data_IF_221211699321
#
_entry.id   IF_221211699321
#
_cell.length_a   1.000
_cell.length_b   1.000
_cell.length_c   1.000
_cell.angle_alpha   90.00
_cell.angle_beta   90.00
_cell.angle_gamma   90.00
#
_symmetry.space_group_name_H-M   'P 1'
#
loop_
_entity.id
_entity.type
_entity.pdbx_description
1 polymer ?
#
# COMPACT_ATOMS: atom_id res chain seq x y z
N UNK A 1 -21.38 7.10 -12.12
CA UNK A 1 -20.38 6.73 -10.83
C UNK A 1 -20.22 5.15 -10.62
N UNK A 2 -21.35 4.08 -10.74
CA UNK A 2 -21.35 2.81 -10.42
C UNK A 2 -20.84 2.29 -11.37
N UNK A 3 -20.22 2.51 -12.30
CA UNK A 3 -19.62 1.43 -13.03
C UNK A 3 -17.95 1.70 -12.31
N UNK A 4 -17.63 3.17 -11.51
CA UNK A 4 -16.28 2.98 -11.87
C UNK A 4 -16.15 2.73 -9.73
N UNK A 5 -17.13 2.82 -9.37
CA UNK A 5 -17.45 2.24 -7.85
C UNK A 5 -17.13 0.35 -8.25
N UNK A 6 -17.69 -0.15 -9.06
CA UNK A 6 -17.76 -1.46 -9.07
C UNK A 6 -16.21 -2.41 -9.82
N UNK A 7 -15.86 -1.45 -10.40
CA UNK A 7 -14.08 -1.69 -10.87
C UNK A 7 -13.01 -1.36 -9.75
N UNK A 8 -13.93 -0.48 -8.86
CA UNK A 8 -12.77 -0.32 -7.65
C UNK A 8 -12.81 -1.85 -6.41
N UNK A 9 -14.15 -2.30 -6.27
CA UNK A 9 -14.31 -3.01 -5.64
C UNK A 9 -14.27 -4.59 -6.21
N UNK A 10 -14.11 -4.50 -7.77
CA UNK A 10 -13.55 -6.05 -8.38
C UNK A 10 -12.15 -5.90 -8.64
N UNK A 11 -11.41 -5.02 -7.83
CA UNK A 11 -10.40 -5.12 -7.76
C UNK A 11 -9.99 -5.34 -6.28
N UNK A 12 -8.98 -6.86 -6.12
CA UNK A 12 -8.36 -7.43 -4.50
C UNK A 12 -7.65 -6.10 -4.18
N UNK A 13 -7.20 -5.13 -4.60
CA UNK A 13 -6.72 -4.39 -3.41
C UNK A 13 -7.58 -3.06 -3.15
N UNK A 14 -8.49 -2.77 -3.88
CA UNK A 14 -9.68 -2.07 -3.71
C UNK A 14 -10.26 -2.39 -2.53
N UNK A 15 -11.00 -3.65 -2.92
CA UNK A 15 -12.09 -4.38 -1.37
C UNK A 15 -10.76 -4.27 -0.38
N UNK A 16 -10.02 -4.84 -0.18
CA UNK A 16 -8.48 -4.84 1.13
C UNK A 16 -8.64 -3.39 2.26
N UNK A 17 -8.50 -2.15 1.51
CA UNK A 17 -8.86 -1.24 1.65
C UNK A 17 -9.67 -0.48 2.71
N UNK A 18 -10.81 -1.23 1.50
CA UNK A 18 -12.64 -1.27 1.85
C UNK A 18 -12.55 -1.81 3.31
N UNK A 19 -12.10 -3.09 3.29
CA UNK A 19 -12.04 -3.84 4.65
C UNK A 19 -11.41 -3.11 5.46
N UNK A 20 -10.32 -2.14 5.30
CA UNK A 20 -9.43 -1.61 6.00
C UNK A 20 -9.77 -0.22 6.38
N UNK A 21 -10.57 0.59 5.80
CA UNK A 21 -11.62 1.45 6.46
C UNK A 21 -12.56 0.98 7.35
N UNK A 22 -13.09 0.05 7.17
CA UNK A 22 -14.19 -0.73 7.72
C UNK A 22 -13.95 -0.98 9.44
N UNK A 23 -13.04 -1.75 9.50
CA UNK A 23 -12.14 -2.23 10.50
C UNK A 23 -11.55 -0.77 11.52
N UNK A 24 -10.97 0.31 11.04
CA UNK A 24 -10.42 1.06 11.50
C UNK A 24 -11.60 1.94 12.02
N UNK A 25 -12.29 2.39 11.55
CA UNK A 25 -14.29 2.65 11.93
C UNK A 25 -14.42 1.95 13.18
N UNK A 26 -14.83 0.52 13.03
CA UNK A 26 -15.06 0.16 14.07
C UNK A 26 -14.00 -0.03 15.32
N UNK A 27 -12.59 -0.11 15.13
CA UNK A 27 -11.94 0.51 15.94
C UNK A 27 -12.02 1.60 16.72
N UNK A 28 -12.13 2.09 15.98
CA UNK A 28 -12.98 3.97 16.82
C UNK A 28 -13.86 3.80 17.57
N UNK A 29 -14.74 3.09 17.15
CA UNK A 29 -16.04 2.81 17.91
C UNK A 29 -16.07 2.44 18.97
N UNK A 30 -15.89 0.93 18.75
CA UNK A 30 -15.33 0.09 19.74
C UNK A 30 -14.77 1.14 20.95
N UNK A 31 -13.55 1.78 20.52
CA UNK A 31 -12.82 2.79 21.88
C UNK A 31 -13.37 3.39 22.67
N UNK A 32 -14.17 4.61 21.54
CA UNK A 32 -15.19 5.60 21.97
C UNK A 32 -15.97 5.04 22.89
N UNK A 33 -16.79 4.30 22.86
CA UNK A 33 -17.78 3.58 23.55
C UNK A 33 -17.60 3.01 25.12
N UNK A 34 -17.49 3.64 26.02
CA UNK A 34 -17.64 3.81 27.16
C UNK A 34 -17.97 2.70 28.51
N UNK A 35 -18.78 1.97 27.24
CA UNK A 35 -19.59 1.14 27.83
C UNK A 35 -20.25 0.06 27.58
N UNK A 36 -19.37 -1.05 27.31
CA UNK A 36 -19.89 -2.50 27.02
C UNK A 36 -19.41 -3.40 27.59
N UNK A 37 -19.71 -4.19 29.10
CA UNK A 37 -19.05 -5.02 30.01
C UNK A 37 -18.98 -5.83 29.31
N UNK A 38 -19.04 -6.46 28.08
CA UNK A 38 -19.01 -7.34 27.38
C UNK A 38 -18.32 -7.51 26.07
N UNK A 39 -18.13 -9.27 25.39
CA UNK A 39 -18.06 -9.02 24.02
C UNK A 39 -18.74 -8.51 23.31
N UNK A 40 -19.08 -7.30 22.86
CA UNK A 40 -20.33 -6.22 21.97
C UNK A 40 -19.53 -7.29 20.39
N UNK A 41 -21.15 -7.08 20.13
CA UNK A 41 -21.11 -7.40 18.49
C UNK A 41 -20.08 -7.05 17.72
N UNK A 42 -19.95 -5.58 17.95
CA UNK A 42 -18.62 -4.99 17.22
C UNK A 42 -17.44 -5.51 17.43
N UNK A 43 -16.68 -5.83 18.42
CA UNK A 43 -15.95 -6.41 18.47
C UNK A 43 -15.40 -7.73 18.18
N UNK A 44 -16.86 -8.37 17.83
CA UNK A 44 -17.04 -9.86 17.04
C UNK A 44 -16.68 -9.22 15.88
N UNK A 45 -17.38 -8.41 15.19
CA UNK A 45 -17.04 -8.04 13.85
C UNK A 45 -15.93 -7.20 13.18
N UNK A 46 -15.16 -6.89 13.95
CA UNK A 46 -13.76 -6.15 14.02
C UNK A 46 -12.74 -7.46 13.79
N UNK A 47 -12.82 -8.35 14.65
CA UNK A 47 -12.09 -9.55 14.63
C UNK A 47 -12.29 -10.62 13.24
N UNK A 48 -13.38 -10.52 13.04
CA UNK A 48 -13.90 -10.81 11.54
C UNK A 48 -13.15 -10.55 10.11
N UNK A 49 -13.55 -8.81 10.32
CA UNK A 49 -13.32 -8.06 9.05
C UNK A 49 -11.51 -8.04 8.99
N UNK A 50 -10.64 -8.01 10.24
CA UNK A 50 -9.14 -8.08 10.36
C UNK A 50 -8.56 -9.68 9.93
N UNK A 51 -9.28 -10.93 9.84
CA UNK A 51 -8.75 -11.65 9.55
C UNK A 51 -9.24 -12.17 8.02
N UNK A 52 -10.48 -11.09 7.64
CA UNK A 52 -10.92 -11.28 6.22
C UNK A 52 -9.80 -10.37 5.81
N UNK A 53 -9.16 -9.73 5.74
CA UNK A 53 -8.00 -8.85 5.25
C UNK A 53 -7.02 -9.61 4.97
N UNK A 54 -6.49 -10.64 5.95
CA UNK A 54 -5.28 -11.16 5.97
C UNK A 54 -5.09 -12.18 4.79
N UNK A 55 -6.82 -12.94 4.44
CA UNK A 55 -6.54 -13.61 2.96
C UNK A 55 -5.99 -12.89 1.91
N UNK A 56 -6.31 -11.67 1.64
CA UNK A 56 -5.69 -10.55 0.57
C UNK A 56 -4.35 -10.20 0.42
N UNK A 57 -3.80 -10.65 1.40
CA UNK A 57 -2.09 -10.93 1.69
C UNK A 57 -1.74 -12.38 1.60
N UNK A 58 -2.36 -13.03 1.72
CA UNK A 58 -1.41 -14.20 2.04
C UNK A 58 -0.50 -14.75 1.07
N UNK A 59 -0.08 -14.22 -0.50
CA UNK A 59 0.42 -14.78 -1.23
C UNK A 59 1.28 -13.42 -1.68
N UNK A 60 1.30 -12.23 -1.01
CA UNK A 60 1.70 -10.85 -1.38
C UNK A 60 3.08 -11.27 -0.83
N UNK A 61 3.88 -11.90 -0.28
CA UNK A 61 5.32 -12.42 -0.34
C UNK A 61 6.07 -12.43 -1.51
N UNK A 62 5.47 -13.25 -2.58
CA UNK A 62 5.52 -13.15 -3.98
C UNK A 62 6.20 -12.33 -4.33
N UNK A 63 5.19 -11.05 -4.68
CA UNK A 63 5.36 -10.15 -5.31
C UNK A 63 6.50 -9.09 -4.93
N UNK A 64 6.76 -9.48 -3.09
CA UNK A 64 7.45 -8.45 -2.33
C UNK A 64 8.97 -9.28 -2.78
N UNK A 65 8.97 -10.60 -2.89
CA UNK A 65 10.06 -11.30 -3.82
C UNK A 65 10.85 -10.75 -4.55
N UNK A 66 9.88 -10.74 -5.80
CA UNK A 66 10.21 -10.34 -7.17
C UNK A 66 10.49 -8.96 -7.29
N UNK A 67 10.05 -8.11 -6.54
CA UNK A 67 10.24 -6.94 -6.99
C UNK A 67 11.83 -6.57 -5.57
N UNK A 68 11.92 -7.13 -4.58
CA UNK A 68 13.55 -7.24 -3.88
C UNK A 68 14.32 -7.87 -5.24
N UNK A 69 14.10 -8.80 -6.07
CA UNK A 69 15.22 -9.57 -7.18
C UNK A 69 15.35 -8.25 -8.11
N UNK A 70 14.19 -7.25 -8.72
CA UNK A 70 13.90 -6.53 -9.60
C UNK A 70 14.95 -5.47 -9.13
N UNK A 71 14.97 -4.77 -7.80
CA UNK A 71 15.73 -3.59 -7.25
C UNK A 71 17.42 -4.38 -7.02
N UNK A 72 17.21 -5.55 -6.37
CA UNK A 72 19.15 -6.02 -6.54
C UNK A 72 19.23 -6.04 -7.35
N UNK A 73 18.92 -6.61 -9.00
CA UNK A 73 19.33 -6.16 -10.37
C UNK A 73 19.36 -5.11 -10.78
N UNK A 74 18.86 -3.75 -9.91
CA UNK A 74 19.08 -2.33 -10.93
C UNK A 74 20.20 -2.09 -10.71
N UNK A 75 21.02 -1.91 -11.78
CA UNK A 75 22.40 -1.47 -12.11
C UNK A 75 22.19 -0.05 -12.29
N UNK A 76 21.02 0.80 -12.26
CA UNK A 76 20.94 2.29 -12.63
C UNK A 76 20.94 3.09 -11.34
N UNK A 77 20.58 2.45 -10.52
CA UNK A 77 20.18 3.23 -9.18
C UNK A 77 21.61 3.29 -8.31
N UNK A 78 21.99 4.36 -7.38
CA UNK A 78 22.66 4.45 -6.44
C UNK A 78 22.97 3.18 -5.44
N UNK A 79 23.88 2.81 -5.18
CA UNK A 79 24.12 1.49 -4.29
C UNK A 79 23.36 1.55 -3.36
N UNK A 80 23.42 2.60 -2.68
CA UNK A 80 22.70 3.14 -1.75
C UNK A 80 21.03 2.99 -1.37
N UNK A 81 20.41 3.57 -2.38
CA UNK A 81 19.00 3.33 -2.71
C UNK A 81 19.18 1.87 -3.00
N UNK A 82 19.73 1.07 -4.06
CA UNK A 82 19.40 -0.36 -3.89
C UNK A 82 19.27 -1.20 -2.87
N UNK A 83 20.16 -1.17 -1.68
CA UNK A 83 20.36 -1.50 -0.95
C UNK A 83 18.80 -1.64 0.10
N UNK A 84 18.88 -0.39 0.55
CA UNK A 84 17.67 -0.24 0.90
C UNK A 84 16.48 -0.32 0.34
N UNK A 85 16.32 -0.38 -1.08
CA UNK A 85 14.86 -0.81 -1.72
C UNK A 85 14.85 -2.25 -1.53
N UNK A 86 15.68 -2.95 -1.95
CA UNK A 86 15.66 -4.49 -1.76
C UNK A 86 15.79 -4.70 -0.20
N UNK A 87 16.30 -4.27 0.86
CA UNK A 87 16.25 -4.44 1.90
C UNK A 87 14.32 -4.28 2.35
N UNK A 88 13.88 -3.21 2.21
CA UNK A 88 12.82 -2.93 1.96
C UNK A 88 11.56 -4.12 1.89
N UNK A 89 11.86 -4.50 0.26
CA UNK A 89 10.94 -5.37 -0.59
C UNK A 89 11.34 -6.96 0.42
N UNK A 90 12.53 -7.69 0.67
CA UNK A 90 12.72 -8.48 1.30
C UNK A 90 12.23 -8.72 3.14
N UNK A 91 11.98 -7.91 3.50
CA UNK A 91 11.83 -7.65 5.01
C UNK A 91 10.01 -7.72 5.14
N UNK A 92 9.42 -6.84 3.97
CA UNK A 92 7.74 -6.94 3.95
C UNK A 92 7.64 -8.32 3.27
N UNK A 93 8.33 -9.31 2.42
CA UNK A 93 8.39 -10.42 1.72
C UNK A 93 8.52 -11.74 2.95
N UNK A 94 9.57 -11.69 4.09
CA UNK A 94 9.67 -12.26 4.92
C UNK A 94 8.15 -12.10 5.94
N UNK A 95 8.00 -10.61 5.99
CA UNK A 95 6.55 -10.63 7.13
C UNK A 95 4.85 -11.35 6.77
N UNK A 96 5.28 -11.11 5.15
CA UNK A 96 3.97 -11.55 4.65
C UNK A 96 4.16 -13.49 4.51
N UNK A 97 5.14 -13.57 4.25
CA UNK A 97 5.77 -15.34 4.68
C UNK A 97 5.58 -15.63 6.27
N UNK A 98 5.68 -15.14 6.77
CA UNK A 98 5.08 -15.56 8.25
C UNK A 98 3.70 -15.44 8.44
N UNK A 99 3.00 -14.66 8.30
CA UNK A 99 1.56 -14.40 8.44
C UNK A 99 1.00 -15.01 8.13
N UNK A 100 1.56 -15.93 6.66
CA UNK A 100 0.94 -16.77 5.95
C UNK A 100 0.55 -18.33 6.95
N UNK A 101 1.67 -18.53 7.91
CA UNK A 101 1.70 -19.62 9.06
C UNK A 101 0.75 -18.89 10.29
N UNK A 102 0.57 -17.75 10.10
CA UNK A 102 -0.10 -17.56 11.63
C UNK A 102 -1.54 -17.59 11.05
N UNK A 103 -2.20 -17.20 9.93
CA UNK A 103 -3.51 -17.15 9.92
C UNK A 103 -4.15 -18.19 10.67
N UNK A 104 -3.32 -19.65 10.16
CA UNK A 104 -3.79 -21.04 10.69
C UNK A 104 -4.15 -20.91 11.86
N UNK A 105 -3.28 -20.48 12.78
CA UNK A 105 -3.76 -20.51 13.86
C UNK A 105 -4.66 -19.66 14.82
N UNK A 106 -4.41 -18.20 13.71
CA UNK A 106 -5.54 -17.32 14.27
C UNK A 106 -7.38 -18.47 13.56
N UNK A 107 -7.64 -18.83 12.61
CA UNK A 107 -8.51 -19.28 12.39
C UNK A 107 -9.08 -20.30 13.18
N UNK A 108 -8.22 -20.54 13.91
CA UNK A 108 -8.61 -22.18 15.05
C UNK A 108 -8.39 -23.09 14.13
N UNK A 109 -7.89 -23.37 12.63
CA UNK A 109 -7.74 -24.79 12.00
C UNK A 109 -6.77 -25.33 13.03
N UNK A 110 -5.33 -25.02 13.43
CA UNK A 110 -4.24 -25.40 13.98
C UNK A 110 -4.08 -24.71 15.64
N UNK A 111 -3.46 -25.40 16.60
CA UNK A 111 -2.94 -24.65 17.70
C UNK A 111 -1.52 -24.92 17.41
N UNK A 112 -0.93 -23.66 17.57
CA UNK A 112 0.61 -23.64 18.13
C UNK A 112 1.09 -22.89 19.35
N UNK A 113 1.50 -23.73 20.22
CA UNK A 113 2.31 -23.08 20.98
C UNK A 113 3.61 -21.88 20.58
N UNK A 114 3.92 -22.21 20.09
CA UNK A 114 4.56 -20.64 18.96
C UNK A 114 4.11 -19.72 18.32
N UNK A 115 2.51 -19.97 18.01
CA UNK A 115 1.96 -19.09 17.06
C UNK A 115 1.61 -18.15 17.74
N UNK A 116 2.13 -17.45 18.51
CA UNK A 116 1.70 -15.83 18.98
C UNK A 116 3.53 -15.47 19.02
N UNK A 117 4.89 -16.03 19.41
CA UNK A 117 5.78 -15.84 18.83
C UNK A 117 6.04 -15.41 17.80
N UNK A 118 5.16 -16.69 17.03
CA UNK A 118 5.52 -15.80 15.41
C UNK A 118 5.10 -14.66 14.39
N UNK A 119 3.64 -14.64 15.80
CA UNK A 119 3.17 -13.44 15.21
C UNK A 119 3.97 -12.32 15.29
N UNK A 120 4.38 -11.99 16.65
CA UNK A 120 5.23 -10.80 17.06
C UNK A 120 6.39 -10.59 16.12
N UNK A 121 7.17 -11.80 16.01
CA UNK A 121 8.36 -11.47 15.17
C UNK A 121 8.10 -11.30 13.52
N UNK A 122 6.42 -11.46 13.23
CA UNK A 122 6.35 -11.02 11.87
C UNK A 122 6.08 -10.04 11.99
N UNK A 123 5.25 -9.44 12.65
CA UNK A 123 4.84 -8.20 13.08
C UNK A 123 6.56 -7.11 13.49
N UNK A 124 7.49 -7.61 13.88
CA UNK A 124 9.24 -6.60 13.99
C UNK A 124 9.46 -6.33 12.56
N UNK A 125 9.50 -8.06 11.59
CA UNK A 125 9.73 -7.38 9.99
C UNK A 125 8.86 -6.06 9.65
N UNK A 126 7.75 -6.65 9.90
CA UNK A 126 6.84 -5.70 9.21
C UNK A 126 7.14 -3.86 9.61
N UNK A 127 7.66 -3.41 11.22
CA UNK A 127 8.35 -2.47 11.09
C UNK A 127 9.64 -2.29 10.76
N UNK A 128 11.00 -2.65 10.28
CA UNK A 128 11.60 -3.25 9.84
C UNK A 128 11.26 -2.38 8.16
N UNK A 129 10.93 -3.07 7.54
CA UNK A 129 9.90 -2.93 6.34
C UNK A 129 9.57 -1.81 6.35
N UNK A 130 8.74 -0.89 7.02
CA UNK A 130 8.27 0.53 6.74
C UNK A 130 9.58 1.55 7.67
N UNK A 131 10.55 1.06 8.16
CA UNK A 131 11.36 1.73 8.21
C UNK A 131 12.13 2.00 7.19
N UNK A 132 12.28 0.69 6.95
CA UNK A 132 13.51 0.77 5.11
C UNK A 132 12.50 1.91 4.33
N UNK A 133 11.13 1.60 4.24
CA UNK A 133 10.37 2.49 3.54
C UNK A 133 10.53 4.03 3.75
N UNK A 134 10.84 4.49 4.63
CA UNK A 134 10.49 5.90 5.08
C UNK A 134 11.99 6.42 4.77
N UNK A 135 12.92 5.80 5.17
CA UNK A 135 14.58 5.93 5.47
C UNK A 135 14.47 6.26 3.40
N UNK A 136 13.98 5.10 2.29
CA UNK A 136 14.11 5.24 1.38
C UNK A 136 13.45 6.46 0.77
N UNK A 137 12.17 6.98 1.03
CA UNK A 137 11.35 8.31 1.02
C UNK A 137 12.06 9.48 1.18
N UNK A 138 12.74 9.10 2.10
CA UNK A 138 13.63 10.38 3.18
C UNK A 138 14.81 10.59 1.97
N UNK A 139 15.38 9.87 1.29
CA UNK A 139 16.89 9.62 0.73
C UNK A 139 15.91 10.34 -0.42
N UNK A 140 15.18 9.93 -1.24
CA UNK A 140 14.57 10.13 -2.45
C UNK A 140 14.15 11.48 -2.15
N UNK A 141 13.57 12.02 -1.45
CA UNK A 141 12.64 13.69 -1.09
C UNK A 141 14.38 14.27 -1.21
N UNK A 142 15.53 13.74 -0.82
CA UNK A 142 16.71 14.80 -0.32
C UNK A 142 17.49 14.84 -1.93
N UNK A 143 17.73 13.66 -2.50
CA UNK A 143 18.14 13.76 -4.12
C UNK A 143 17.42 14.60 -5.11
N UNK A 144 15.93 15.15 -4.90
CA UNK A 144 15.35 15.56 -5.65
C UNK A 144 15.92 16.94 -6.01
N UNK A 145 16.57 16.86 -7.26
CA UNK A 145 16.96 18.04 -7.98
C UNK A 145 15.65 19.27 -7.37
N UNK A 146 16.20 20.45 -6.97
CA UNK A 146 15.76 21.82 -6.55
C UNK A 146 15.58 22.39 -8.00
N UNK A 147 13.87 22.24 -8.15
CA UNK A 147 13.37 22.60 -9.76
C UNK A 147 13.51 24.52 -9.18
N UNK A 148 13.94 24.73 -10.74
CA UNK A 148 13.71 26.52 -10.40
C UNK A 148 12.60 26.93 -10.75
N UNK A 149 11.92 27.75 -9.96
CA UNK A 149 10.37 28.04 -9.95
C UNK A 149 10.18 28.72 -11.89
N UNK A 150 9.42 27.88 -12.12
CA UNK A 150 8.89 28.40 -13.09
C UNK A 150 8.06 29.27 -13.57
N UNK A 151 8.66 30.30 -14.28
CA UNK A 151 8.04 31.79 -14.29
C UNK A 151 6.64 31.29 -15.05
N UNK A 152 4.94 31.69 -14.64
CA UNK A 152 4.08 31.65 -16.14
C UNK A 152 4.71 32.59 -17.36
N UNK A 153 5.07 32.29 -17.92
CA UNK A 153 4.82 32.58 -19.90
C UNK A 153 5.80 31.76 -20.33
N UNK A 154 4.91 30.48 -21.30
CA UNK A 154 4.80 30.48 -22.61
C UNK A 154 3.89 29.05 -23.07
N UNK A 155 2.63 29.24 -23.41
CA UNK A 155 1.97 28.73 -24.11
C UNK A 155 2.26 28.58 -26.02
N UNK A 156 2.51 27.72 -26.31
CA UNK A 156 2.23 27.74 -27.71
C UNK A 156 3.86 27.52 -27.83
N UNK A 157 4.04 26.29 -28.85
CA UNK A 157 4.24 26.14 -30.11
C UNK A 157 4.90 24.85 -30.10
N UNK A 158 4.59 24.08 -31.20
CA UNK A 158 4.78 22.65 -31.76
C UNK A 158 4.02 21.57 -31.31
N UNK A 159 3.07 21.14 -31.99
CA UNK A 159 2.35 20.11 -32.69
C UNK A 159 3.21 19.66 -34.26
N UNK A 160 3.73 18.86 -34.20
CA UNK A 160 3.46 17.63 -35.63
C UNK A 160 4.76 16.92 -36.02
N UNK A 161 4.10 15.87 -36.41
CA UNK A 161 5.00 14.36 -37.10
C UNK A 161 5.42 13.58 -36.17
N UNK A 162 4.70 12.48 -36.63
CA UNK A 162 5.44 10.86 -37.15
C UNK A 162 6.08 9.84 -36.52
N UNK A 163 4.54 8.97 -36.47
CA UNK A 163 4.89 7.59 -36.97
C UNK A 163 6.32 6.80 -36.77
N UNK A 164 6.13 5.55 -36.33
CA UNK A 164 6.17 4.06 -36.62
C UNK A 164 6.63 3.15 -35.51
N UNK A 165 5.57 2.33 -35.17
CA UNK A 165 5.73 0.55 -34.76
C UNK A 165 6.93 0.27 -34.10
N UNK A 166 6.23 -0.29 -32.81
CA UNK A 166 6.58 -1.27 -32.75
C UNK A 166 5.72 -2.28 -31.59
N UNK A 167 4.84 -2.92 -31.16
CA UNK A 167 4.05 -3.40 -30.81
C UNK A 167 5.18 -4.50 -29.32
N UNK A 168 5.16 -4.39 -27.81
CA UNK A 168 5.47 -4.78 -26.72
C UNK A 168 4.06 -4.41 -25.78
N UNK A 169 3.68 -5.79 -25.21
CA UNK A 169 2.69 -4.96 -23.98
C UNK A 169 3.37 -4.69 -23.29
N UNK A 170 3.82 -3.52 -22.06
CA UNK A 170 4.20 -3.23 -20.91
C UNK A 170 3.49 -3.45 -19.15
N UNK A 171 3.52 -4.77 -18.89
CA UNK A 171 3.90 -4.96 -17.78
C UNK A 171 3.52 -4.01 -16.66
N UNK A 172 3.06 -3.56 -15.67
CA UNK A 172 2.78 -2.92 -14.56
C UNK A 172 3.63 -2.10 -14.39
N UNK A 173 3.95 -0.97 -14.65
CA UNK A 173 5.10 0.05 -14.18
C UNK A 173 4.31 0.65 -12.74
N UNK A 174 4.56 0.33 -11.51
CA UNK A 174 4.34 1.62 -10.51
C UNK A 174 4.80 2.79 -10.61
N UNK A 175 3.82 3.50 -11.23
CA UNK A 175 3.95 5.18 -11.10
C UNK A 175 4.94 5.82 -11.08
N UNK A 176 5.72 6.10 -12.16
CA UNK A 176 6.71 7.20 -12.33
C UNK A 176 6.12 7.67 -13.78
N UNK A 177 6.16 9.53 -13.94
CA UNK A 177 6.04 10.67 -12.92
C UNK A 177 5.17 11.78 -13.67
N UNK A 178 5.34 13.11 -13.28
CA UNK A 178 4.97 14.02 -13.39
C UNK A 178 6.22 15.12 -12.88
N UNK A 179 6.87 16.24 -13.86
CA UNK A 179 8.18 16.57 -12.57
C UNK A 179 7.68 17.54 -11.24
N UNK A 180 6.97 17.61 -11.63
CA UNK A 180 5.81 18.52 -9.81
C UNK A 180 4.93 17.54 -8.99
N UNK A 181 5.29 16.14 -9.24
CA UNK A 181 3.80 15.38 -8.79
C UNK A 181 5.37 13.90 -7.65
N UNK A 182 6.44 14.13 -8.03
CA UNK A 182 6.93 13.44 -7.18
C UNK A 182 7.58 13.42 -5.74
N UNK A 183 7.48 14.99 -5.11
CA UNK A 183 7.51 15.22 -3.94
C UNK A 183 6.26 15.04 -2.96
N UNK A 184 5.22 15.40 -3.70
CA UNK A 184 3.82 14.80 -3.03
C UNK A 184 3.76 13.68 -2.89
N UNK A 185 3.98 12.35 -3.95
CA UNK A 185 3.87 11.31 -3.58
C UNK A 185 4.58 10.55 -2.86
N UNK A 186 5.87 11.12 -2.72
CA UNK A 186 6.59 10.92 -1.78
C UNK A 186 6.70 11.36 0.11
N UNK A 187 5.81 12.06 -0.27
CA UNK A 187 5.69 12.68 1.40
C UNK A 187 4.09 12.44 1.67
N UNK A 188 3.63 11.74 0.61
CA UNK A 188 2.50 10.82 0.71
C UNK A 188 2.28 9.36 1.35
N UNK A 189 3.21 8.71 0.55
CA UNK A 189 3.88 7.77 1.23
C UNK A 189 4.84 7.45 2.05
N UNK A 190 5.22 8.79 2.77
CA UNK A 190 5.64 8.77 4.37
C UNK A 190 4.50 8.61 5.14
N UNK A 191 3.57 9.80 4.50
CA UNK A 191 2.85 9.48 5.81
C UNK A 191 1.91 8.37 5.83
N UNK A 192 1.93 7.31 4.61
CA UNK A 192 1.16 6.45 4.84
C UNK A 192 2.02 5.36 5.70
N UNK A 193 3.24 5.18 5.28
CA UNK A 193 3.91 4.41 6.06
C UNK A 193 4.45 4.84 7.76
N UNK A 194 4.33 5.97 8.11
CA UNK A 194 3.93 6.15 9.21
C UNK A 194 3.04 5.78 9.83
N UNK A 195 2.08 5.96 9.01
CA UNK A 195 0.80 5.84 10.12
C UNK A 195 0.72 4.30 10.30
N UNK A 196 0.91 3.49 9.05
CA UNK A 196 1.39 1.97 9.15
C UNK A 196 2.19 1.67 10.38
N UNK A 197 3.03 2.21 10.70
CA UNK A 197 3.97 1.95 11.97
C UNK A 197 3.23 1.73 13.06
N UNK A 198 1.96 2.51 13.72
CA UNK A 198 0.84 2.33 14.54
C UNK A 198 0.44 1.28 14.78
N UNK A 199 0.12 0.27 13.81
CA UNK A 199 -0.33 -1.20 13.92
C UNK A 199 0.25 -2.32 14.23
N UNK A 200 1.75 -2.71 14.15
CA UNK A 200 2.57 -3.17 14.81
C UNK A 200 3.86 -2.58 15.22
N UNK A 201 3.66 -1.73 15.85
CA UNK A 201 4.24 -0.91 16.83
C UNK A 201 3.33 -1.25 18.03
N UNK A 202 2.44 -1.31 17.99
CA UNK A 202 1.58 -1.70 19.18
C UNK A 202 1.37 -2.90 19.52
N UNK A 203 1.38 -3.61 18.37
CA UNK A 203 0.84 -5.33 18.40
C UNK A 203 2.24 -5.46 19.06
N UNK A 204 3.20 -5.08 18.74
CA UNK A 204 4.52 -5.99 19.85
C UNK A 204 4.80 -4.78 21.37
N UNK A 205 4.00 -3.73 21.27
CA UNK A 205 4.30 -3.53 22.44
C UNK A 205 6.13 -2.12 21.83
N UNK A 206 5.81 -1.68 21.23
CA UNK A 206 7.13 -0.72 21.13
C UNK A 206 6.75 0.39 20.78
N UNK A 207 5.22 0.93 20.93
CA UNK A 207 4.26 2.09 20.78
C UNK A 207 3.49 2.11 21.68
N UNK A 208 3.12 3.41 22.69
CA UNK A 208 1.91 3.05 23.68
C UNK A 208 0.90 4.10 22.92
N UNK A 209 0.47 3.71 22.37
CA UNK A 209 -1.41 4.46 21.73
C UNK A 209 -2.18 3.94 22.06
N UNK A 210 -3.65 4.52 22.21
CA UNK A 210 -4.46 4.28 22.41
C UNK A 210 -5.33 3.92 21.53
N UNK A 211 -5.80 2.34 21.49
CA UNK A 211 -6.86 1.80 20.44
C UNK A 211 -7.44 2.74 19.33
N UNK A 212 -8.19 4.33 20.09
CA UNK A 212 -8.45 5.16 19.01
C UNK A 212 -7.55 5.73 17.96
N UNK A 213 -6.27 5.91 18.50
CA UNK A 213 -5.36 6.53 17.60
C UNK A 213 -4.82 5.34 16.67
N UNK A 214 -4.67 4.43 16.65
CA UNK A 214 -4.32 3.21 15.83
C UNK A 214 -5.14 3.14 14.52
N UNK A 215 -6.68 3.17 15.25
CA UNK A 215 -7.87 3.69 14.00
C UNK A 215 -7.83 4.34 13.16
N UNK A 216 -7.50 5.37 13.63
CA UNK A 216 -7.11 7.03 13.06
C UNK A 216 -6.07 6.69 12.48
N UNK A 217 -4.82 6.07 12.50
CA UNK A 217 -3.45 5.91 11.93
C UNK A 217 -4.08 5.09 10.63
N UNK A 218 -4.70 3.76 10.57
CA UNK A 218 -5.30 2.90 10.29
C UNK A 218 -6.53 4.02 9.37
N UNK A 219 -7.22 4.57 9.46
CA UNK A 219 -8.14 4.71 8.22
C UNK A 219 -7.40 6.28 7.24
N UNK A 220 -6.43 6.88 7.79
CA UNK A 220 -5.73 7.81 7.17
C UNK A 220 -4.63 7.19 5.88
N UNK A 221 -4.16 6.10 6.36
CA UNK A 221 -3.20 5.87 5.36
C UNK A 221 -4.29 4.89 4.40
N UNK A 222 -5.25 4.22 4.87
CA UNK A 222 -6.15 3.07 3.84
C UNK A 222 -6.25 4.30 3.11
N UNK A 223 -7.33 5.44 3.54
CA UNK A 223 -7.86 6.52 2.42
C UNK A 223 -6.68 6.66 1.70
N UNK A 224 -5.54 7.56 1.98
CA UNK A 224 -4.90 7.57 0.65
C UNK A 224 -4.47 6.55 0.07
N UNK A 225 -4.44 5.55 0.14
CA UNK A 225 -3.53 4.48 -0.39
C UNK A 225 -4.92 4.39 -1.21
N UNK A 226 -6.01 4.31 -0.71
CA UNK A 226 -7.61 3.52 -1.59
C UNK A 226 -7.68 4.72 -2.85
N UNK A 227 -7.33 5.86 -2.56
CA UNK A 227 -7.22 7.14 -3.33
C UNK A 227 -6.21 6.66 -5.16
N UNK A 228 -5.08 6.48 -4.30
CA UNK A 228 -4.01 6.36 -5.54
C UNK A 228 -4.71 4.42 -6.44
N UNK A 229 -5.12 4.11 -5.62
CA UNK A 229 -6.20 2.22 -6.33
C UNK A 229 -7.03 3.00 -6.78
N UNK A 230 -7.57 3.54 -6.82
CA UNK A 230 -8.84 4.46 -7.42
C UNK A 230 -8.42 4.78 -8.52
N UNK A 231 -7.43 6.11 -8.71
CA UNK A 231 -6.81 6.66 -9.89
C UNK A 231 -5.99 5.28 -10.51
N UNK A 232 -5.53 4.54 -10.21
CA UNK A 232 -4.72 3.50 -11.43
C UNK A 232 -6.09 2.54 -11.65
N UNK A 233 -7.07 2.22 -11.05
CA UNK A 233 -8.06 1.25 -11.70
C UNK A 233 -9.08 2.08 -12.86
N UNK A 234 -8.98 3.40 -12.65
CA UNK A 234 -9.77 4.42 -13.39
C UNK A 234 -8.86 4.39 -14.75
N UNK A 235 -7.89 4.59 -14.54
CA UNK A 235 -6.96 5.03 -15.52
C UNK A 235 -7.05 4.21 -16.45
N UNK A 236 -6.89 2.46 -16.04
CA UNK A 236 -6.71 1.47 -17.06
C UNK A 236 -7.93 0.91 -17.95
N UNK A 237 -8.66 1.47 -17.37
CA UNK A 237 -10.43 1.47 -17.83
C UNK A 237 -10.19 2.07 -19.26
N UNK A 238 -9.39 3.48 -19.42
CA UNK A 238 -9.28 4.63 -20.60
C UNK A 238 -8.77 3.80 -21.58
N UNK A 239 -7.61 3.40 -21.84
CA UNK A 239 -7.72 2.62 -23.55
C UNK A 239 -8.48 2.01 -24.44
N UNK A 240 -9.51 1.00 -23.55
CA UNK A 240 -10.43 0.49 -24.54
C UNK A 240 -11.21 0.54 -25.25
N UNK A 241 -12.16 2.40 -24.66
CA UNK A 241 -13.23 3.24 -25.29
C UNK A 241 -12.86 3.45 -26.49
N UNK A 242 -11.13 4.29 -26.69
CA UNK A 242 -11.06 4.72 -28.02
C UNK A 242 -10.37 4.30 -28.69
N UNK A 243 -10.34 3.04 -29.03
CA UNK A 243 -10.35 1.93 -30.10
C UNK A 243 -11.68 1.23 -30.61
N UNK A 244 -13.02 1.26 -29.59
CA UNK A 244 -13.94 1.13 -29.96
C UNK A 244 -14.97 1.96 -30.80
N UNK A 245 -14.63 3.40 -31.08
CA UNK A 245 -15.32 4.36 -31.79
C UNK A 245 -14.62 4.86 -33.01
N UNK A 246 -13.63 3.98 -33.23
CA UNK A 246 -12.50 4.39 -34.34
C UNK A 246 -12.41 3.29 -35.36
N UNK A 247 -13.57 1.99 -34.99
CA UNK A 247 -13.31 0.84 -36.20
C UNK A 247 -15.25 1.45 -36.66
N UNK A 248 -15.97 2.61 -36.69
CA UNK A 248 -17.02 2.65 -36.86
C UNK A 248 -16.80 3.82 -37.86
N UNK A 249 -15.74 3.89 -38.70
CA UNK A 249 -16.32 5.03 -40.11
C UNK A 249 -15.81 4.14 -41.27
#
# INVERSE_FOLDING_TARGET
>A
MFTSLSRFVNNAAGLEKTLRIAQSLLLINVSLSLAATGKSSWSLALSHIAVSRRFFRLLRWVDCWANAEATFNDQKSNTLHRVVATAKWSLLGIYFFLEMFAITNVLGATTYSWGRPLEIEANKFWVYGLGASIILSLVDLATLPSAPVPNKETVQALNEKGDKNKTTVPEKKEISASPGTNSQNLMKQLVIDTCDLATPGTLIGWIQIDRAYVGAAMFVSSLLAATDIWRNVQAASVPQRALATKGKK
#
